data_IF_606822597651
#
_entry.id   IF_606822597651
#
_cell.length_a   1.000
_cell.length_b   1.000
_cell.length_c   1.000
_cell.angle_alpha   90.00
_cell.angle_beta   90.00
_cell.angle_gamma   90.00
#
_symmetry.space_group_name_H-M   'P 1'
#
loop_
_entity.id
_entity.type
_entity.pdbx_description
1 polymer ?
#
# COMPACT_ATOMS: atom_id res chain seq x y z
N UNK A 1 -27.48 -4.39 0.63
CA UNK A 1 -26.84 -3.52 1.77
C UNK A 1 -25.72 -2.60 0.91
N UNK A 2 -25.61 -1.61 1.43
CA UNK A 2 -24.39 -0.80 1.01
C UNK A 2 -23.65 -1.20 2.40
N UNK A 3 -22.06 -0.85 1.84
CA UNK A 3 -20.96 -1.38 2.67
C UNK A 3 -20.73 0.16 3.53
N UNK A 4 -20.72 0.52 4.68
CA UNK A 4 -20.45 1.87 4.75
C UNK A 4 -18.88 2.32 4.78
N UNK A 5 -18.90 3.24 4.36
CA UNK A 5 -17.64 4.12 4.33
C UNK A 5 -17.21 4.80 5.53
N UNK A 6 -15.80 4.38 5.74
CA UNK A 6 -15.58 5.14 6.88
C UNK A 6 -14.91 6.67 6.75
N UNK A 7 -15.39 7.38 7.59
CA UNK A 7 -15.33 9.01 6.86
C UNK A 7 -13.74 9.56 6.67
N UNK A 8 -12.92 9.13 6.64
CA UNK A 8 -11.48 9.71 6.96
C UNK A 8 -10.98 9.36 5.61
N UNK A 9 -10.51 9.64 4.12
CA UNK A 9 -10.11 8.90 2.71
C UNK A 9 -8.39 9.51 3.26
N UNK A 10 -7.84 8.42 2.26
CA UNK A 10 -6.31 9.08 2.55
C UNK A 10 -5.83 10.47 1.93
N UNK A 11 -4.93 11.18 1.95
CA UNK A 11 -4.47 12.42 1.15
C UNK A 11 -4.44 11.94 -0.62
N UNK A 12 -4.80 12.69 -1.42
CA UNK A 12 -4.66 12.47 -2.88
C UNK A 12 -2.90 11.42 -3.51
N UNK A 13 -2.46 12.76 -3.06
CA UNK A 13 -0.68 12.21 -2.89
C UNK A 13 -0.14 10.58 -3.16
N UNK A 14 -1.10 9.77 -2.24
CA UNK A 14 -0.89 8.69 -2.41
C UNK A 14 -0.68 7.77 -3.31
N UNK A 15 -1.62 8.29 -4.44
CA UNK A 15 -2.07 7.59 -5.70
C UNK A 15 -0.87 7.84 -6.29
N UNK A 16 -0.06 9.09 -6.50
CA UNK A 16 1.61 9.18 -7.37
C UNK A 16 2.18 8.27 -6.71
N UNK A 17 2.19 8.04 -5.35
CA UNK A 17 3.73 6.91 -4.95
C UNK A 17 3.16 5.62 -4.85
N UNK A 18 1.51 5.21 -5.52
CA UNK A 18 1.35 3.74 -5.66
C UNK A 18 1.32 3.41 -7.35
N UNK A 19 1.22 4.81 -8.02
CA UNK A 19 1.77 4.65 -9.42
C UNK A 19 3.36 5.01 -9.46
N UNK A 20 4.28 5.93 -9.05
CA UNK A 20 5.66 5.57 -9.24
C UNK A 20 5.96 3.81 -8.87
N UNK A 21 5.66 3.33 -7.64
CA UNK A 21 5.75 2.14 -7.20
C UNK A 21 5.47 1.11 -8.40
N UNK A 22 3.89 0.98 -8.93
CA UNK A 22 3.66 0.51 -10.15
C UNK A 22 4.97 0.36 -10.90
N UNK A 23 5.49 1.48 -11.54
CA UNK A 23 6.37 1.88 -12.35
C UNK A 23 8.02 1.13 -12.15
N UNK A 24 8.26 1.60 -10.79
CA UNK A 24 9.65 0.98 -10.89
C UNK A 24 9.58 -1.11 -10.75
N UNK A 25 8.18 -1.49 -9.93
CA UNK A 25 8.08 -2.96 -10.27
C UNK A 25 8.41 -3.02 -12.04
N UNK A 26 7.54 -2.01 -12.59
CA UNK A 26 7.42 -2.91 -14.07
C UNK A 26 8.92 -2.70 -14.50
N UNK A 27 9.60 -1.64 -14.26
CA UNK A 27 10.84 -1.62 -14.87
C UNK A 27 11.73 -2.44 -14.54
N UNK A 28 11.79 -2.60 -13.26
CA UNK A 28 12.67 -3.92 -12.48
C UNK A 28 12.47 -5.22 -13.22
N UNK A 29 11.01 -5.81 -13.69
CA UNK A 29 10.57 -6.77 -14.79
C UNK A 29 10.86 -6.95 -15.96
N UNK A 30 11.06 -5.52 -16.82
CA UNK A 30 11.57 -5.43 -17.68
C UNK A 30 13.01 -5.71 -17.69
N UNK A 31 13.81 -5.00 -16.97
CA UNK A 31 15.54 -5.19 -17.21
C UNK A 31 15.29 -6.86 -16.65
N UNK A 32 14.84 -7.58 -15.82
CA UNK A 32 15.03 -9.25 -15.61
C UNK A 32 15.05 -9.99 -17.02
N UNK A 33 13.81 -9.48 -17.06
CA UNK A 33 13.57 -10.08 -19.05
C UNK A 33 14.39 -9.84 -20.00
N UNK A 34 14.55 -8.22 -20.11
CA UNK A 34 15.56 -7.67 -21.07
C UNK A 34 16.92 -9.12 -20.66
N UNK A 35 17.77 -9.30 -19.98
CA UNK A 35 18.92 -9.70 -19.45
C UNK A 35 18.82 -11.56 -20.00
N UNK A 36 17.65 -12.19 -19.56
CA UNK A 36 17.46 -13.37 -19.30
C UNK A 36 17.41 -13.47 -21.37
N UNK A 37 16.18 -12.47 -21.83
CA UNK A 37 16.34 -12.50 -23.55
C UNK A 37 17.82 -12.26 -24.10
N UNK A 38 18.74 -10.99 -23.44
CA UNK A 38 20.06 -11.16 -24.02
C UNK A 38 20.96 -12.50 -23.51
N UNK A 39 20.79 -12.93 -22.81
CA UNK A 39 21.22 -14.50 -22.27
C UNK A 39 20.95 -15.51 -23.32
N UNK A 40 19.04 -15.65 -23.58
CA UNK A 40 18.75 -16.52 -24.50
C UNK A 40 19.48 -16.12 -25.96
N UNK A 41 19.81 -15.39 -26.50
CA UNK A 41 20.53 -15.07 -27.89
C UNK A 41 21.89 -14.82 -27.53
N UNK A 42 22.51 -14.73 -26.88
CA UNK A 42 23.72 -15.52 -26.69
C UNK A 42 24.03 -16.75 -26.37
N UNK A 43 23.22 -17.78 -26.20
CA UNK A 43 23.34 -18.88 -26.44
C UNK A 43 22.90 -19.31 -28.17
N UNK A 44 22.41 -18.62 -29.10
CA UNK A 44 21.68 -19.19 -29.98
C UNK A 44 20.30 -20.16 -29.51
N UNK A 45 19.73 -19.74 -28.68
CA UNK A 45 18.75 -20.38 -28.16
C UNK A 45 16.91 -19.50 -28.85
N UNK A 46 17.34 -18.73 -28.49
CA UNK A 46 16.04 -17.76 -29.08
C UNK A 46 14.95 -17.83 -30.27
N UNK A 47 14.95 -19.39 -30.20
CA UNK A 47 13.92 -20.04 -31.57
C UNK A 47 13.01 -20.24 -30.99
N UNK A 48 11.90 -20.73 -31.83
CA UNK A 48 10.71 -21.66 -31.81
C UNK A 48 10.00 -21.61 -30.03
N UNK A 49 9.84 -22.20 -29.19
CA UNK A 49 8.84 -21.97 -28.11
C UNK A 49 9.57 -20.81 -27.17
N UNK A 50 11.16 -20.35 -27.22
CA UNK A 50 11.09 -19.39 -26.56
C UNK A 50 11.03 -18.20 -26.80
N UNK A 51 10.71 -17.95 -28.33
CA UNK A 51 11.08 -16.79 -28.87
C UNK A 51 8.92 -16.20 -28.20
N UNK A 52 7.85 -17.21 -28.20
CA UNK A 52 7.09 -16.81 -28.09
C UNK A 52 7.14 -16.93 -26.47
N UNK A 53 7.54 -17.55 -25.82
CA UNK A 53 7.78 -16.98 -23.94
C UNK A 53 8.33 -16.10 -24.31
N UNK A 54 9.07 -15.67 -24.32
CA UNK A 54 9.24 -14.06 -24.21
C UNK A 54 8.52 -12.95 -24.78
N UNK A 55 7.92 -13.38 -25.45
CA UNK A 55 6.82 -12.32 -25.97
C UNK A 55 5.42 -12.69 -25.69
N UNK A 56 5.23 -13.57 -24.25
CA UNK A 56 4.20 -13.55 -23.67
C UNK A 56 4.39 -13.01 -22.14
N UNK A 57 6.07 -13.54 -21.67
CA UNK A 57 6.65 -12.35 -20.63
C UNK A 57 6.21 -11.19 -20.69
N UNK A 58 6.61 -10.36 -22.14
CA UNK A 58 6.59 -9.10 -22.02
C UNK A 58 4.82 -8.24 -21.96
N UNK A 59 4.38 -9.08 -22.99
CA UNK A 59 2.95 -8.70 -22.89
C UNK A 59 1.99 -9.19 -21.79
N UNK A 60 2.38 -9.98 -20.51
CA UNK A 60 2.05 -9.91 -19.06
C UNK A 60 2.69 -8.89 -18.16
N UNK A 61 3.85 -8.93 -18.89
CA UNK A 61 4.36 -7.66 -17.96
C UNK A 61 3.85 -6.33 -18.34
N UNK A 62 3.54 -5.90 -19.45
CA UNK A 62 2.77 -4.70 -19.99
C UNK A 62 1.05 -4.79 -19.19
N UNK A 63 0.25 -6.07 -19.21
CA UNK A 63 -0.77 -5.97 -19.13
C UNK A 63 -0.87 -5.89 -17.69
N UNK A 64 0.17 -6.30 -16.74
CA UNK A 64 0.18 -6.36 -15.05
C UNK A 64 -0.03 -4.33 -14.89
N UNK A 65 1.03 -3.92 -15.66
CA UNK A 65 0.98 -2.34 -15.49
C UNK A 65 -0.22 -1.84 -15.80
N UNK A 66 -0.66 -2.54 -16.82
CA UNK A 66 -1.89 -1.09 -17.18
C UNK A 66 -3.20 -1.78 -15.80
N UNK A 67 -3.31 -3.01 -15.42
CA UNK A 67 -4.14 -3.41 -14.64
C UNK A 67 -3.85 -2.60 -12.96
N UNK A 68 -2.61 -2.40 -12.96
CA UNK A 68 -2.06 -2.08 -11.90
C UNK A 68 -2.38 -0.13 -11.18
N UNK A 69 -2.21 0.48 -13.20
CA UNK A 69 -2.45 1.47 -13.31
C UNK A 69 -3.99 1.90 -13.01
N UNK A 70 -4.75 1.24 -13.73
CA UNK A 70 -6.06 1.40 -13.80
C UNK A 70 -6.93 0.73 -12.30
N UNK A 71 -6.10 0.47 -11.21
CA UNK A 71 -6.53 -0.22 -10.26
C UNK A 71 -6.29 1.29 -9.08
N UNK A 72 -5.39 2.20 -9.19
CA UNK A 72 -5.07 3.33 -8.56
C UNK A 72 -5.91 3.66 -8.38
N UNK A 73 -7.13 4.92 -8.54
CA UNK A 73 -8.26 5.31 -8.59
C UNK A 73 -8.94 4.63 -7.42
N UNK A 74 -9.43 3.09 -7.74
CA UNK A 74 -10.22 3.02 -7.30
C UNK A 74 -9.90 1.98 -5.86
N UNK A 75 -8.82 1.85 -5.80
CA UNK A 75 -8.37 1.31 -4.41
C UNK A 75 -7.95 2.70 -3.40
N UNK A 76 -7.69 3.56 -4.09
CA UNK A 76 -7.82 4.65 -3.57
C UNK A 76 -9.34 5.30 -2.77
N UNK A 77 -10.42 5.12 -3.70
CA UNK A 77 -11.84 5.05 -3.07
C UNK A 77 -12.42 4.43 -1.79
N UNK A 78 -11.37 3.29 -2.03
CA UNK A 78 -11.65 1.99 -0.09
C UNK A 78 -10.74 1.95 0.21
N UNK A 79 -9.91 2.95 0.39
CA UNK A 79 -8.53 3.14 1.46
C UNK A 79 -9.22 4.01 2.30
N UNK A 80 -9.90 3.68 3.50
CA UNK A 80 -10.06 4.44 4.50
C UNK A 80 -9.97 4.23 6.03
N UNK A 81 -10.08 5.26 6.76
CA UNK A 81 -9.62 4.57 8.27
C UNK A 81 -10.65 5.81 9.20
N UNK A 82 -10.83 5.48 10.58
CA UNK A 82 -11.56 6.08 11.09
C UNK A 82 -11.10 5.71 12.83
N UNK A 83 -10.76 7.13 13.47
CA UNK A 83 -10.24 6.83 14.90
C UNK A 83 -11.13 7.82 15.82
N UNK A 84 -11.47 6.40 16.65
CA UNK A 84 -12.74 6.96 17.56
C UNK A 84 -12.14 6.69 19.43
N UNK A 85 -12.32 7.04 20.20
CA UNK A 85 -11.85 6.85 21.72
C UNK A 85 -11.72 5.67 22.29
N UNK A 86 -12.70 4.49 21.03
CA UNK A 86 -13.15 3.31 21.90
C UNK A 86 -11.44 2.27 20.68
N UNK A 87 -11.55 2.68 19.43
CA UNK A 87 -11.38 2.15 18.52
C UNK A 87 -10.31 2.55 17.26
N UNK A 88 -9.99 1.73 16.38
CA UNK A 88 -9.33 2.32 15.09
C UNK A 88 -9.43 1.67 14.33
N UNK A 89 -10.29 2.08 13.16
CA UNK A 89 -10.93 1.35 12.27
C UNK A 89 -10.51 1.80 11.18
N UNK A 90 -9.93 0.39 10.12
CA UNK A 90 -9.19 0.34 8.52
C UNK A 90 -10.19 -0.08 7.48
N UNK A 91 -10.45 0.58 6.83
CA UNK A 91 -11.64 0.11 5.54
C UNK A 91 -10.22 -0.31 4.38
N UNK A 92 -10.27 -1.67 4.07
CA UNK A 92 -9.44 -1.64 2.75
C UNK A 92 -10.09 -2.48 1.90
N UNK A 93 -9.65 -3.04 0.69
CA UNK A 93 -10.31 -3.96 -0.02
C UNK A 93 -10.69 -2.89 -1.74
N UNK A 94 -10.68 -4.39 -2.14
CA UNK A 94 -10.29 -3.72 -3.87
C UNK A 94 -11.68 -4.69 -4.51
N UNK A 95 -11.96 -6.18 -4.72
CA UNK A 95 -12.77 -6.58 -4.86
C UNK A 95 -13.67 -7.38 -3.69
N UNK A 96 -12.85 -7.69 -2.71
CA UNK A 96 -12.62 -8.03 -1.32
C UNK A 96 -12.99 -6.79 -0.35
N UNK A 97 -14.04 -6.24 0.48
CA UNK A 97 -13.50 -5.12 1.25
C UNK A 97 -14.08 -5.78 2.64
N UNK A 98 -12.96 -5.09 3.07
CA UNK A 98 -13.19 -5.46 5.15
C UNK A 98 -12.75 -4.15 5.88
N UNK A 99 -13.48 -4.10 7.20
CA UNK A 99 -13.24 -3.35 7.68
C UNK A 99 -12.78 -4.05 9.10
N UNK A 100 -11.44 -3.55 9.63
CA UNK A 100 -10.74 -4.14 10.78
C UNK A 100 -11.03 -3.19 11.93
N UNK A 101 -12.16 -3.29 12.48
CA UNK A 101 -11.48 -2.91 14.36
C UNK A 101 -10.53 -2.99 15.05
N UNK A 102 -9.39 -1.89 15.27
CA UNK A 102 -8.53 -2.45 16.33
C UNK A 102 -9.07 -1.78 18.00
N UNK A 103 -9.57 -2.54 19.07
CA UNK A 103 -9.81 -1.97 20.04
C UNK A 103 -8.22 -1.17 20.87
N UNK A 104 -8.16 0.34 21.16
CA UNK A 104 -6.98 1.04 21.59
C UNK A 104 -6.00 0.01 22.88
N UNK A 105 -6.89 -0.73 23.19
CA UNK A 105 -5.93 -1.07 24.71
C UNK A 105 -5.39 -2.29 23.60
N UNK A 106 -5.28 -2.78 22.89
CA UNK A 106 -4.92 -3.65 21.81
C UNK A 106 -3.51 -3.36 21.12
N UNK A 107 -3.39 -1.76 20.87
CA UNK A 107 -2.14 -1.30 20.64
C UNK A 107 -1.26 -1.39 21.53
N UNK A 108 0.21 -2.00 21.07
CA UNK A 108 1.30 -2.16 21.41
C UNK A 108 2.37 -0.91 21.22
N UNK A 109 2.53 -0.42 20.30
CA UNK A 109 3.27 0.60 19.35
C UNK A 109 3.04 1.36 18.61
N UNK A 110 3.19 2.28 18.12
CA UNK A 110 3.00 3.23 17.24
C UNK A 110 4.09 3.90 16.40
N UNK A 111 4.29 3.60 15.21
CA UNK A 111 5.33 4.01 14.28
C UNK A 111 5.06 5.26 13.48
N UNK A 112 6.19 5.83 13.50
CA UNK A 112 5.93 6.46 11.98
C UNK A 112 7.17 6.10 11.04
N UNK A 113 6.75 5.79 9.66
CA UNK A 113 7.62 5.18 8.16
C UNK A 113 7.49 6.12 7.54
N UNK A 114 8.59 6.19 6.87
CA UNK A 114 8.69 6.96 5.39
C UNK A 114 9.93 6.86 4.47
N UNK A 115 9.19 6.16 3.80
CA UNK A 115 9.80 4.95 2.26
C UNK A 115 10.20 6.31 1.92
N UNK A 116 11.27 5.99 0.68
CA UNK A 116 12.02 7.27 -0.39
C UNK A 116 11.31 7.28 -1.52
N UNK A 117 9.58 7.06 -1.82
CA UNK A 117 8.48 7.57 -2.84
C UNK A 117 7.57 8.56 -1.48
N UNK A 118 7.51 8.01 -0.10
CA UNK A 118 6.58 9.06 0.63
C UNK A 118 7.56 10.21 0.54
N UNK A 119 8.34 10.07 1.01
CA UNK A 119 9.28 11.09 1.65
C UNK A 119 9.55 12.34 0.13
N UNK A 120 9.64 11.72 -0.82
CA UNK A 120 9.83 12.13 -2.10
C UNK A 120 8.15 13.42 -2.53
N UNK A 121 6.96 12.55 -1.93
CA UNK A 121 6.08 13.37 -1.75
C UNK A 121 5.39 14.33 -0.49
N UNK A 122 6.52 14.36 0.16
CA UNK A 122 5.83 14.76 1.37
C UNK A 122 5.06 14.62 2.33
N UNK A 123 4.83 12.75 2.03
CA UNK A 123 3.87 11.78 2.77
C UNK A 123 4.85 10.94 4.04
N UNK A 124 4.13 10.70 4.96
CA UNK A 124 4.41 9.62 5.93
C UNK A 124 3.51 8.74 6.11
N UNK A 125 3.70 7.35 6.58
CA UNK A 125 2.68 6.57 7.33
C UNK A 125 2.80 6.21 8.43
N UNK A 126 1.63 5.92 9.13
CA UNK A 126 1.55 5.54 10.97
C UNK A 126 1.38 4.10 10.07
N UNK A 127 2.40 3.27 11.37
CA UNK A 127 1.98 1.55 11.59
C UNK A 127 1.77 1.88 13.23
N UNK A 128 0.55 0.97 12.91
CA UNK A 128 0.10 0.47 14.34
C UNK A 128 0.04 -0.97 14.64
N UNK A 129 1.05 -1.37 15.95
CA UNK A 129 1.34 -2.59 16.08
C UNK A 129 0.18 -3.24 17.06
N UNK A 130 -0.37 -4.31 16.58
CA UNK A 130 -1.00 -5.56 17.74
C UNK A 130 0.05 -6.43 18.14
N UNK A 131 -0.51 -7.31 18.95
CA UNK A 131 0.16 -8.32 19.29
C UNK A 131 0.07 -9.64 17.86
N UNK A 132 -0.72 -9.42 17.47
CA UNK A 132 -1.11 -10.27 16.37
C UNK A 132 -0.56 -10.19 14.57
N UNK A 133 -0.89 -8.53 14.91
CA UNK A 133 -0.94 -7.69 13.22
C UNK A 133 -0.51 -6.59 13.36
N UNK A 134 0.18 -5.97 12.22
CA UNK A 134 0.44 -4.31 11.80
C UNK A 134 -1.08 -4.07 11.33
N UNK A 135 -1.42 -2.76 11.56
CA UNK A 135 -1.95 -1.83 10.48
C UNK A 135 -0.94 -0.56 10.00
N UNK A 136 -1.89 -0.37 9.03
CA UNK A 136 -0.80 1.10 8.60
C UNK A 136 -1.63 2.17 7.95
N UNK A 137 -1.74 3.49 8.38
CA UNK A 137 -1.77 4.28 7.84
C UNK A 137 -1.41 5.19 6.80
N UNK A 138 -1.41 5.06 5.15
CA UNK A 138 -0.28 5.21 4.58
C UNK A 138 -0.72 6.73 3.99
N UNK A 139 0.64 7.62 3.59
CA UNK A 139 -0.02 8.54 2.70
C UNK A 139 -0.56 9.74 3.85
N UNK A 140 -0.24 10.03 4.66
CA UNK A 140 -0.81 11.30 5.61
C UNK A 140 0.84 12.39 5.19
N UNK A 141 0.01 13.24 5.34
CA UNK A 141 1.11 14.81 5.28
C UNK A 141 1.83 14.78 6.51
N UNK A 142 2.88 15.03 6.68
CA UNK A 142 3.98 14.50 8.01
C UNK A 142 3.13 15.40 9.23
N UNK A 143 3.09 16.30 9.04
CA UNK A 143 1.97 17.24 9.62
C UNK A 143 1.16 16.46 10.93
N UNK A 144 -0.01 16.27 9.81
CA UNK A 144 -1.19 15.36 10.13
C UNK A 144 -0.80 13.98 10.47
N UNK A 145 0.65 13.20 10.19
CA UNK A 145 0.82 12.30 10.62
C UNK A 145 1.35 12.03 12.11
N UNK A 146 2.24 13.52 12.24
CA UNK A 146 1.97 13.53 14.16
C UNK A 146 1.38 13.86 14.99
N UNK A 147 0.50 14.55 14.22
CA UNK A 147 -0.59 14.88 14.92
C UNK A 147 -1.52 13.62 15.41
N UNK A 148 -1.53 13.34 14.41
CA UNK A 148 -2.49 11.61 14.34
C UNK A 148 -1.88 10.81 15.81
N UNK A 149 -1.22 10.72 15.03
CA UNK A 149 0.11 9.39 16.30
C UNK A 149 0.10 9.81 17.77
N UNK A 150 0.09 11.54 17.64
CA UNK A 150 0.07 12.03 19.20
C UNK A 150 -1.32 11.61 19.72
N UNK A 151 -2.53 11.71 19.18
CA UNK A 151 -3.94 11.31 19.40
C UNK A 151 -3.46 10.42 19.56
N UNK A 152 -3.01 9.46 18.69
CA UNK A 152 -3.41 8.02 18.28
C UNK A 152 -2.74 7.26 20.03
N UNK A 153 -1.66 8.05 20.20
CA UNK A 153 -0.82 7.62 21.38
C UNK A 153 -1.54 8.21 22.85
N UNK A 154 -1.89 9.03 23.10
CA UNK A 154 -2.85 9.97 24.35
C UNK A 154 -4.50 8.65 24.44
N UNK A 155 -4.49 8.17 23.72
CA UNK A 155 -6.07 7.52 23.47
C UNK A 155 -5.82 5.79 23.58
N UNK A 156 -4.60 5.82 23.38
CA UNK A 156 -3.92 4.05 23.82
C UNK A 156 -3.58 4.49 25.93
N UNK A 157 -2.89 5.23 26.20
CA UNK A 157 -2.71 5.28 27.31
C UNK A 157 -3.91 5.31 28.30
N UNK A 158 -5.26 6.35 28.07
CA UNK A 158 -6.22 6.76 28.37
C UNK A 158 -7.34 4.96 28.27
N UNK A 159 -7.34 4.38 27.42
CA UNK A 159 -7.96 3.00 27.59
C UNK A 159 -6.84 1.73 27.87
N UNK A 160 -5.48 2.03 28.41
CA UNK A 160 -5.19 1.13 29.27
C UNK A 160 -5.15 1.54 30.63
N UNK A 161 -5.13 2.45 30.96
CA UNK A 161 -5.37 2.93 32.17
C UNK A 161 -7.04 2.88 33.22
N UNK A 162 -8.18 2.67 32.07
CA UNK A 162 -9.35 1.80 32.43
C UNK A 162 -8.99 0.60 33.01
N UNK A 163 -8.51 -0.54 32.51
CA UNK A 163 -8.57 -1.54 32.35
C UNK A 163 -7.56 -2.12 33.77
#
# INVERSE_FOLDING_TARGET
>A
MEYPLLPKQMPERIQSVWRKTALLTTMAFILIGSAITGFLMWLDALEGFWFWLVIGYFGLVAIGLIISLALVPYRYHYYRFEVTPEDLAFQKGFIFRSITYVPMNRIQHVETEQGPFLRKEGLMEIVIHTAATSHRIAGLKIDEAMTLREQIVALVKVAKEDV
#
